data_IF_912498193142
#
_entry.id   IF_912498193142
#
_cell.length_a   1.000
_cell.length_b   1.000
_cell.length_c   1.000
_cell.angle_alpha   90.00
_cell.angle_beta   90.00
_cell.angle_gamma   90.00
#
_symmetry.space_group_name_H-M   'P 1'
#
loop_
_entity.id
_entity.type
_entity.pdbx_description
1 polymer ?
#
# COMPACT_ATOMS: atom_id res chain seq x y z
N UNK A 1 21.47 5.71 -11.41
CA UNK A 1 19.89 5.41 -11.35
C UNK A 1 19.23 5.56 -10.26
N UNK A 2 18.50 6.29 -9.81
CA UNK A 2 17.83 6.38 -8.16
C UNK A 2 16.79 5.16 -8.59
N UNK A 3 16.95 4.52 -7.63
CA UNK A 3 16.07 3.21 -7.75
C UNK A 3 14.87 3.70 -6.42
N UNK A 4 13.79 3.97 -6.65
CA UNK A 4 12.22 4.11 -5.60
C UNK A 4 12.03 3.22 -5.39
N UNK A 5 11.62 2.47 -4.51
CA UNK A 5 10.56 1.22 -3.82
C UNK A 5 9.50 1.79 -3.19
N UNK A 6 8.27 2.02 -4.41
CA UNK A 6 6.78 2.51 -3.81
C UNK A 6 6.04 1.75 -2.72
N UNK A 7 6.71 0.51 -2.39
CA UNK A 7 5.83 -0.06 -1.85
C UNK A 7 6.60 -1.23 -1.22
N UNK A 8 6.66 -0.52 0.18
CA UNK A 8 7.12 -1.49 1.44
C UNK A 8 6.34 -1.34 2.96
N UNK A 9 6.73 -2.53 3.59
CA UNK A 9 5.79 -2.73 4.74
C UNK A 9 6.65 -2.32 6.00
N UNK A 10 6.58 -1.75 7.23
CA UNK A 10 7.69 -1.68 8.31
C UNK A 10 7.41 -1.56 9.49
N UNK A 11 7.49 -2.23 10.58
CA UNK A 11 6.86 -2.93 11.64
C UNK A 11 8.37 -2.35 12.82
N UNK A 12 8.20 -1.55 13.72
CA UNK A 12 8.77 -1.48 14.63
C UNK A 12 9.49 -2.42 15.91
N UNK A 13 9.14 -4.05 15.59
CA UNK A 13 10.21 -5.02 15.79
C UNK A 13 9.51 -6.00 14.63
N UNK A 14 10.41 -6.99 15.12
CA UNK A 14 10.91 -8.24 14.17
C UNK A 14 9.50 -9.50 14.72
N UNK A 15 8.82 -9.63 15.93
CA UNK A 15 7.92 -10.15 16.79
C UNK A 15 6.74 -9.84 15.79
N UNK A 16 5.93 -7.87 15.59
CA UNK A 16 5.04 -8.04 15.26
C UNK A 16 5.47 -7.86 13.47
N UNK A 17 6.53 -7.68 13.12
CA UNK A 17 6.46 -8.37 11.46
C UNK A 17 6.46 -9.42 11.00
N UNK A 18 6.72 -10.46 12.12
CA UNK A 18 6.81 -12.06 11.58
C UNK A 18 5.11 -12.12 12.07
N UNK A 19 4.31 -11.77 13.25
CA UNK A 19 3.00 -12.00 13.13
C UNK A 19 2.46 -11.36 12.21
N UNK A 20 2.72 -10.07 11.31
CA UNK A 20 2.20 -9.61 10.31
C UNK A 20 2.11 -10.72 8.99
N UNK A 21 3.32 -10.79 8.77
CA UNK A 21 3.24 -12.02 7.87
C UNK A 21 2.20 -13.25 7.95
N UNK A 22 2.15 -13.77 8.89
CA UNK A 22 0.72 -14.92 9.43
C UNK A 22 2.00 -16.06 9.18
N UNK A 23 3.44 -16.25 8.99
CA UNK A 23 4.25 -17.46 8.45
C UNK A 23 4.12 -17.47 6.77
N UNK A 24 3.81 -16.90 5.79
CA UNK A 24 3.55 -16.06 4.50
C UNK A 24 4.90 -15.37 4.29
N UNK A 25 6.28 -15.51 3.50
CA UNK A 25 7.24 -14.93 3.31
C UNK A 25 7.95 -15.40 2.61
N UNK A 26 8.56 -14.94 1.62
CA UNK A 26 9.41 -15.25 0.27
C UNK A 26 10.68 -14.66 0.25
N UNK A 27 11.27 -13.98 1.86
CA UNK A 27 12.31 -13.03 1.84
C UNK A 27 12.94 -13.47 3.08
N UNK A 28 14.08 -13.13 3.63
CA UNK A 28 14.51 -13.57 5.08
C UNK A 28 13.91 -12.67 6.50
N UNK A 29 13.32 -11.30 5.82
CA UNK A 29 13.26 -10.28 6.60
C UNK A 29 12.04 -10.39 7.59
N UNK A 30 12.12 -9.56 8.66
CA UNK A 30 11.06 -9.38 9.83
C UNK A 30 9.72 -8.54 9.46
N UNK A 31 10.78 -7.34 8.92
CA UNK A 31 9.94 -6.22 8.07
C UNK A 31 10.32 -4.86 9.19
N UNK A 32 11.54 -5.40 10.13
CA UNK A 32 12.27 -3.93 10.66
C UNK A 32 12.98 -2.89 9.76
N UNK A 33 12.87 -1.91 10.12
CA UNK A 33 13.43 -0.54 9.42
C UNK A 33 14.98 -1.40 9.24
N UNK A 34 16.00 -1.27 10.09
CA UNK A 34 17.10 -1.99 9.99
C UNK A 34 17.26 -2.88 8.72
N UNK A 35 16.62 -3.91 8.65
CA UNK A 35 16.91 -5.49 7.59
C UNK A 35 16.62 -4.27 6.56
N UNK A 36 15.60 -2.98 6.37
CA UNK A 36 14.87 -2.55 5.34
C UNK A 36 15.76 -1.68 4.51
N UNK A 37 16.99 -1.56 5.65
CA UNK A 37 17.76 0.19 5.02
C UNK A 37 19.12 -0.88 4.60
N UNK A 38 19.32 -2.28 5.05
CA UNK A 38 20.13 -3.25 4.53
C UNK A 38 19.88 -3.91 2.93
N UNK A 39 18.62 -3.82 2.60
CA UNK A 39 18.10 -4.74 1.59
C UNK A 39 18.10 -3.74 0.47
N UNK A 40 17.70 -2.09 1.25
CA UNK A 40 18.34 -0.91 0.20
C UNK A 40 19.52 -0.58 -0.13
N UNK A 41 20.04 -0.80 0.65
CA UNK A 41 21.94 -0.53 0.43
C UNK A 41 22.44 -1.47 -0.60
N UNK A 42 22.07 -2.69 -0.69
CA UNK A 42 22.23 -4.10 -1.03
C UNK A 42 21.52 -3.76 -2.78
N UNK A 43 20.40 -3.15 -2.69
CA UNK A 43 19.80 -3.15 -4.35
C UNK A 43 20.31 -1.85 -4.69
N UNK A 44 20.81 -0.84 -4.07
CA UNK A 44 21.14 0.63 -4.30
C UNK A 44 19.50 1.22 -4.97
N UNK A 45 18.57 0.95 -3.80
CA UNK A 45 17.52 1.64 -3.38
C UNK A 45 17.78 2.49 -2.35
N UNK A 46 17.24 4.00 -3.38
CA UNK A 46 17.40 4.99 -2.60
C UNK A 46 16.46 5.65 -1.87
N UNK A 47 15.37 5.54 -2.36
CA UNK A 47 13.81 5.76 -1.68
C UNK A 47 12.68 4.76 -1.50
N UNK A 48 12.22 4.72 -0.52
CA UNK A 48 11.31 3.34 -0.01
C UNK A 48 10.18 3.81 0.32
N UNK A 49 8.92 3.80 0.12
CA UNK A 49 7.89 4.43 0.94
C UNK A 49 7.12 3.12 1.97
N UNK A 50 7.37 3.66 2.94
CA UNK A 50 6.58 2.70 4.02
C UNK A 50 5.44 3.06 4.39
N UNK A 51 4.49 1.56 3.36
CA UNK A 51 3.18 2.37 2.86
C UNK A 51 2.37 1.13 4.18
N UNK A 52 2.65 1.68 5.51
CA UNK A 52 2.23 1.53 6.68
C UNK A 52 0.78 1.35 7.12
N UNK A 53 -0.14 0.10 7.40
CA UNK A 53 -1.29 0.35 7.68
C UNK A 53 -1.94 -0.15 8.77
N UNK A 54 -2.73 -0.32 9.37
CA UNK A 54 -3.28 -1.39 10.65
C UNK A 54 -4.38 -1.91 10.36
N UNK A 55 -4.70 -3.29 10.88
CA UNK A 55 -5.80 -4.14 9.98
C UNK A 55 -6.82 -4.25 11.51
N UNK A 56 -7.61 -3.00 11.31
CA UNK A 56 -8.64 -2.75 11.92
C UNK A 56 -9.67 -3.86 12.22
N UNK A 57 -10.31 -4.30 11.11
CA UNK A 57 -11.51 -4.98 11.12
C UNK A 57 -11.02 -6.51 12.09
N UNK A 58 -9.89 -6.91 11.33
CA UNK A 58 -9.21 -8.47 12.18
C UNK A 58 -8.91 -8.02 13.69
N UNK A 59 -8.60 -7.32 13.68
CA UNK A 59 -8.32 -6.93 15.19
C UNK A 59 -9.32 -6.75 16.09
N UNK A 60 -10.41 -6.24 15.64
CA UNK A 60 -11.94 -6.07 15.79
C UNK A 60 -12.39 -7.74 16.41
N UNK A 61 -12.24 -8.03 15.33
CA UNK A 61 -12.95 -9.71 15.45
C UNK A 61 -12.30 -10.23 16.84
N UNK A 62 -10.79 -10.21 16.49
CA UNK A 62 -10.27 -11.15 17.84
C UNK A 62 -10.03 -10.91 19.04
N UNK A 63 -10.32 -9.18 19.47
CA UNK A 63 -11.25 -8.41 20.09
C UNK A 63 -12.29 -8.90 20.94
N UNK A 64 -13.19 -9.08 20.66
CA UNK A 64 -14.68 -9.08 20.18
C UNK A 64 -15.04 -11.06 20.69
N UNK A 65 -13.97 -11.69 19.98
CA UNK A 65 -13.94 -13.06 20.45
C UNK A 65 -13.20 -13.56 21.42
N UNK A 66 -12.66 -12.62 22.72
CA UNK A 66 -12.61 -12.55 23.63
C UNK A 66 -13.56 -11.92 24.92
N UNK A 67 -14.50 -11.54 24.11
CA UNK A 67 -15.26 -10.86 25.43
C UNK A 67 -16.28 -12.23 25.83
N UNK A 68 -16.55 -11.84 27.52
CA UNK A 68 -17.15 -12.60 27.91
C UNK A 68 -18.96 -12.88 27.47
N UNK A 69 -19.18 -14.01 26.99
CA UNK A 69 -20.62 -14.83 26.61
C UNK A 69 -21.48 -14.04 27.64
N UNK A 70 -21.23 -13.92 28.73
CA UNK A 70 -22.49 -13.47 29.79
C UNK A 70 -22.53 -11.67 29.49
N UNK A 71 -22.23 -11.06 29.16
CA UNK A 71 -22.32 -10.03 28.89
C UNK A 71 -23.58 -9.51 28.41
N UNK A 72 -24.31 -8.40 29.48
CA UNK A 72 -25.69 -7.68 28.75
C UNK A 72 -25.50 -7.14 27.58
N UNK A 73 -26.72 -6.08 26.79
CA UNK A 73 -26.23 -6.28 25.68
C UNK A 73 -25.64 -4.70 25.76
N UNK A 74 -26.19 -4.00 27.00
CA UNK A 74 -25.68 -2.93 27.16
C UNK A 74 -24.10 -2.44 27.40
N UNK A 75 -23.70 -3.86 28.61
CA UNK A 75 -22.09 -4.19 28.72
C UNK A 75 -21.21 -4.29 27.42
N UNK A 76 -21.69 -4.79 26.34
CA UNK A 76 -21.80 -5.95 24.88
C UNK A 76 -21.23 -3.80 24.06
N UNK A 77 -22.31 -3.44 23.94
CA UNK A 77 -22.52 -1.82 23.81
C UNK A 77 -21.11 -0.88 23.78
N UNK A 78 -20.73 -0.74 25.45
CA UNK A 78 -20.04 -0.18 25.95
C UNK A 78 -18.40 -0.28 25.65
N UNK A 79 -18.48 -1.91 25.32
CA UNK A 79 -17.26 -2.73 25.67
C UNK A 79 -16.58 -2.68 23.94
N UNK A 80 -17.44 -2.56 22.95
CA UNK A 80 -17.53 -2.27 21.49
C UNK A 80 -17.38 -1.05 21.18
N UNK A 81 -17.73 0.23 21.65
CA UNK A 81 -17.31 1.49 21.94
C UNK A 81 -15.72 1.67 22.50
N UNK A 82 -15.59 1.60 23.60
CA UNK A 82 -14.08 0.95 24.21
C UNK A 82 -12.60 0.50 23.37
N UNK A 83 -13.33 -0.83 22.36
CA UNK A 83 -12.23 -1.17 21.51
C UNK A 83 -12.25 -0.52 20.31
N UNK A 84 -13.21 0.26 19.59
CA UNK A 84 -13.30 1.04 18.58
C UNK A 84 -12.60 2.77 18.87
N UNK A 85 -12.40 3.02 20.22
CA UNK A 85 -11.72 4.29 20.38
C UNK A 85 -9.96 3.77 20.94
N UNK A 86 -9.84 2.41 21.36
CA UNK A 86 -8.26 1.42 21.62
C UNK A 86 -8.09 1.63 19.70
N UNK A 87 -8.26 0.87 19.34
CA UNK A 87 -8.29 0.35 17.90
C UNK A 87 -7.70 1.40 16.76
N UNK A 88 -8.70 3.04 17.55
CA UNK A 88 -8.47 4.52 16.50
C UNK A 88 -6.85 4.84 17.29
N UNK A 89 -6.84 4.87 18.31
CA UNK A 89 -5.76 5.14 19.55
C UNK A 89 -3.93 4.42 18.49
N UNK A 90 -4.19 2.87 18.47
CA UNK A 90 -3.35 2.03 17.71
C UNK A 90 -3.18 2.99 16.24
N UNK A 91 -4.08 2.95 15.42
CA UNK A 91 -3.74 3.12 13.79
C UNK A 91 -3.42 4.76 13.98
N UNK A 92 -3.65 5.63 14.91
CA UNK A 92 -2.76 6.93 15.19
C UNK A 92 -1.48 6.69 15.96
N UNK A 93 -1.63 5.69 16.77
CA UNK A 93 0.50 5.39 17.03
C UNK A 93 0.87 5.00 16.14
N UNK A 94 0.47 4.15 15.18
CA UNK A 94 1.36 3.69 14.29
C UNK A 94 1.61 4.52 12.83
N UNK A 95 0.97 5.67 12.97
CA UNK A 95 0.93 6.78 11.85
C UNK A 95 2.03 7.45 12.52
N UNK A 96 1.78 8.04 13.44
CA UNK A 96 3.09 8.60 13.98
C UNK A 96 4.47 7.70 14.04
N UNK A 97 4.65 6.49 14.48
CA UNK A 97 5.90 5.56 14.53
C UNK A 97 6.52 5.77 12.85
N UNK A 98 5.51 5.65 11.97
CA UNK A 98 5.61 5.75 10.28
C UNK A 98 6.33 6.91 10.43
N UNK A 99 5.73 8.27 10.62
CA UNK A 99 6.35 9.68 10.75
C UNK A 99 7.75 9.84 11.36
N UNK A 100 7.50 9.27 12.69
CA UNK A 100 8.90 9.25 13.12
C UNK A 100 10.09 8.88 12.77
N UNK A 101 9.57 7.69 12.48
CA UNK A 101 10.93 6.96 11.51
C UNK A 101 11.94 7.74 10.39
N UNK A 102 10.50 7.91 9.30
CA UNK A 102 10.56 8.98 8.22
C UNK A 102 11.92 10.23 8.50
N UNK A 103 11.15 10.48 9.82
CA UNK A 103 11.80 11.73 10.22
C UNK A 103 13.68 11.80 10.02
N UNK A 104 13.68 10.40 10.84
CA UNK A 104 15.23 9.98 11.32
C UNK A 104 15.70 9.47 10.08
N UNK A 105 15.14 8.60 9.12
CA UNK A 105 16.09 7.86 8.38
C UNK A 105 15.48 8.36 6.69
N UNK A 106 16.96 9.35 6.52
CA UNK A 106 16.74 9.73 5.06
C UNK A 106 16.54 8.69 3.60
N UNK A 107 15.68 9.10 3.07
CA UNK A 107 15.11 7.79 2.07
C UNK A 107 13.92 7.38 2.10
N UNK A 108 13.81 7.57 3.49
CA UNK A 108 12.02 6.77 4.02
C UNK A 108 11.19 7.94 3.86
N UNK A 109 9.81 7.55 3.08
CA UNK A 109 8.72 8.53 2.78
C UNK A 109 7.68 7.46 3.58
N UNK A 110 6.79 8.61 4.71
CA UNK A 110 5.91 7.89 5.21
C UNK A 110 4.38 8.12 4.19
N UNK A 111 3.91 7.09 4.54
CA UNK A 111 2.67 6.84 3.77
C UNK A 111 1.50 6.15 5.01
N UNK A 112 0.43 6.80 5.68
CA UNK A 112 -0.34 6.74 6.26
C UNK A 112 -1.56 5.84 6.08
N UNK A 113 -1.84 5.37 7.06
CA UNK A 113 -3.29 4.34 7.15
C UNK A 113 -4.24 5.35 7.66
N UNK A 114 -5.16 4.87 7.00
CA UNK A 114 -6.98 5.31 7.45
C UNK A 114 -7.74 4.44 7.71
N UNK A 115 -8.76 4.52 8.83
CA UNK A 115 -10.16 3.68 8.83
C UNK A 115 -11.21 4.27 9.35
N UNK A 116 -12.18 3.96 8.36
CA UNK A 116 -13.56 4.99 8.51
C UNK A 116 -14.74 4.16 9.40
N UNK A 117 -13.69 2.76 10.23
CA UNK A 117 -14.58 1.73 10.97
C UNK A 117 -14.34 2.51 12.49
N UNK A 118 -13.19 3.42 12.41
CA UNK A 118 -13.18 3.76 13.75
C UNK A 118 -13.17 4.97 13.57
N UNK A 119 -13.10 5.70 12.71
CA UNK A 119 -13.06 7.37 12.53
C UNK A 119 -14.27 8.08 12.20
N UNK A 120 -14.74 8.87 12.77
CA UNK A 120 -15.66 9.39 11.74
C UNK A 120 -15.07 10.25 11.01
N UNK A 121 -15.92 11.12 10.01
CA UNK A 121 -15.18 12.01 8.77
C UNK A 121 -14.16 13.20 9.00
N UNK A 122 -14.95 13.85 9.90
CA UNK A 122 -13.98 14.91 10.74
C UNK A 122 -12.47 14.31 11.24
N UNK A 123 -12.58 13.01 12.24
CA UNK A 123 -11.11 12.92 12.31
C UNK A 123 -10.20 11.88 11.53
N UNK A 124 -10.92 11.23 10.67
CA UNK A 124 -10.19 10.65 9.00
C UNK A 124 -9.59 12.44 8.85
N UNK A 125 -10.16 13.57 8.34
CA UNK A 125 -9.37 14.79 8.11
C UNK A 125 -8.75 15.30 8.58
N UNK A 126 -8.92 15.57 10.19
CA UNK A 126 -7.84 15.95 11.31
C UNK A 126 -7.16 15.27 11.19
N UNK A 127 -7.23 13.79 11.24
CA UNK A 127 -5.47 12.79 11.49
C UNK A 127 -4.65 12.94 10.07
N UNK A 128 -5.39 13.23 9.13
CA UNK A 128 -4.61 13.04 7.39
C UNK A 128 -3.97 14.52 8.16
N UNK A 129 -4.68 15.26 7.89
CA UNK A 129 -3.85 17.24 8.11
C UNK A 129 -2.70 17.01 9.15
N UNK A 130 -2.93 16.46 9.91
CA UNK A 130 -1.72 16.22 11.03
C UNK A 130 -0.69 15.72 11.07
N UNK A 131 -0.92 14.58 9.95
CA UNK A 131 -0.28 13.39 9.26
C UNK A 131 0.92 14.57 8.42
N UNK A 132 0.03 14.63 7.62
CA UNK A 132 0.89 16.17 6.46
C UNK A 132 1.82 16.76 7.20
N UNK A 133 0.80 17.63 8.06
CA UNK A 133 2.05 18.77 9.00
C UNK A 133 3.10 18.07 9.50
N UNK A 134 2.93 17.06 10.05
CA UNK A 134 4.26 15.83 9.94
C UNK A 134 4.98 15.56 9.24
N UNK A 135 4.54 15.45 7.79
CA UNK A 135 5.18 15.06 6.73
C UNK A 135 5.12 13.87 6.33
N UNK A 136 3.84 13.30 5.92
CA UNK A 136 3.38 11.90 5.38
C UNK A 136 3.24 13.08 4.04
N UNK A 137 3.71 11.84 3.09
CA UNK A 137 4.03 11.65 1.78
C UNK A 137 2.78 11.01 0.53
N UNK A 138 1.61 10.50 1.64
CA UNK A 138 0.92 9.87 0.86
C UNK A 138 -0.32 8.60 1.71
N UNK A 139 -1.27 8.36 1.32
CA UNK A 139 -1.84 7.43 2.02
C UNK A 139 -1.82 5.79 1.42
N UNK A 140 -2.24 4.81 2.79
CA UNK A 140 -2.32 3.64 2.23
C UNK A 140 -3.63 3.00 2.63
N UNK A 141 -4.28 2.74 1.64
CA UNK A 141 -5.72 2.10 2.04
C UNK A 141 -5.55 0.47 1.82
N UNK A 142 -6.19 -0.15 1.69
CA UNK A 142 -6.06 -2.11 1.80
C UNK A 142 -7.68 -2.61 1.12
N UNK A 143 -7.94 -2.42 0.40
CA UNK A 143 -9.77 -2.77 0.48
C UNK A 143 -9.74 -4.42 1.59
N UNK A 144 -9.23 -5.28 0.95
CA UNK A 144 -9.64 -6.79 1.68
C UNK A 144 -9.53 -6.29 2.95
N UNK A 145 -8.20 -5.98 3.47
CA UNK A 145 -7.64 -6.15 5.07
C UNK A 145 -8.99 -5.06 5.51
N UNK A 146 -9.44 -4.09 5.50
CA UNK A 146 -10.28 -2.71 6.15
C UNK A 146 -11.60 -3.33 5.64
N UNK A 147 -12.28 -4.64 4.88
CA UNK A 147 -13.11 -4.93 4.25
C UNK A 147 -14.32 -3.55 4.08
N UNK A 148 -13.55 -2.74 3.16
CA UNK A 148 -14.20 -1.91 2.41
C UNK A 148 -14.11 -1.70 1.35
N UNK A 149 -15.38 -1.21 0.38
CA UNK A 149 -15.03 -0.90 -0.99
C UNK A 149 -14.11 0.64 -1.72
N UNK A 150 -13.47 0.32 -2.55
CA UNK A 150 -12.57 1.91 -2.58
C UNK A 150 -13.45 2.83 -3.30
N UNK A 151 -14.90 2.64 -3.39
CA UNK A 151 -15.82 4.03 -3.63
C UNK A 151 -16.47 4.23 -2.34
N UNK A 152 -16.32 3.44 -1.67
CA UNK A 152 -17.13 3.88 0.12
C UNK A 152 -17.16 5.46 0.19
N UNK A 153 -18.30 5.95 0.44
CA UNK A 153 -18.24 7.48 0.45
C UNK A 153 -18.04 7.39 2.28
N UNK A 154 -17.40 6.77 3.17
CA UNK A 154 -16.97 6.93 3.68
C UNK A 154 -15.39 7.24 4.00
N UNK A 155 -14.40 7.04 2.82
CA UNK A 155 -13.11 7.27 2.39
C UNK A 155 -13.82 9.06 1.60
N UNK A 156 -14.49 9.05 1.31
CA UNK A 156 -14.28 10.54 0.28
C UNK A 156 -13.47 11.55 1.27
N UNK A 157 -14.10 12.09 2.49
CA UNK A 157 -13.25 13.26 2.75
C UNK A 157 -11.31 12.76 2.99
N UNK A 158 -11.32 11.80 2.74
CA UNK A 158 -9.78 11.23 2.25
C UNK A 158 -9.69 11.50 1.22
N UNK A 159 -9.91 11.20 0.05
CA UNK A 159 -9.53 11.42 -1.52
C UNK A 159 -9.51 12.75 -1.95
N UNK A 160 -10.69 13.89 -1.21
CA UNK A 160 -11.15 15.14 -1.48
C UNK A 160 -9.48 15.67 -0.54
N UNK A 161 -9.20 15.64 0.56
CA UNK A 161 -8.03 16.19 0.80
C UNK A 161 -6.50 15.20 0.15
N UNK A 162 -6.93 14.23 -0.42
CA UNK A 162 -5.56 13.75 -1.02
C UNK A 162 -5.75 14.98 -2.37
N UNK A 163 -6.71 14.95 -2.95
CA UNK A 163 -6.89 15.52 -4.70
C UNK A 163 -6.57 16.98 -4.43
N UNK A 164 -6.59 17.58 -3.42
CA UNK A 164 -6.53 18.97 -3.02
C UNK A 164 -5.17 19.39 -2.45
N UNK A 165 -4.48 18.04 -1.93
CA UNK A 165 -3.10 18.31 -1.62
C UNK A 165 -2.11 18.05 -2.19
N UNK A 166 -2.45 16.89 -2.95
CA UNK A 166 -1.90 16.22 -4.68
C UNK A 166 -1.19 14.96 -4.03
N UNK A 167 -1.48 14.61 -2.82
CA UNK A 167 -0.92 13.32 -2.39
C UNK A 167 -1.16 11.87 -2.80
N UNK A 168 -0.64 11.32 -3.11
CA UNK A 168 -1.21 9.88 -3.51
C UNK A 168 -1.87 8.72 -3.15
N UNK A 169 -3.05 8.26 -3.36
CA UNK A 169 -3.42 7.08 -2.65
C UNK A 169 -2.77 5.46 -2.85
N UNK A 170 -1.68 4.96 -2.03
CA UNK A 170 -1.49 3.55 -2.68
C UNK A 170 -2.87 2.20 -1.97
N UNK A 171 -3.56 1.82 -2.87
CA UNK A 171 -4.16 0.73 -2.83
C UNK A 171 -3.74 -0.95 -3.09
N UNK A 172 -3.48 -1.21 -2.41
CA UNK A 172 -3.93 -3.08 -2.74
C UNK A 172 -4.99 -3.23 -3.44
N UNK A 173 -4.42 -3.63 -4.67
CA UNK A 173 -4.97 -4.13 -5.44
C UNK A 173 -5.02 -5.84 -6.01
N UNK A 174 -5.86 -6.81 -6.41
CA UNK A 174 -5.75 -8.25 -6.99
C UNK A 174 -6.51 -8.68 -5.51
N UNK A 175 -5.75 -10.16 -6.00
CA UNK A 175 -6.15 -11.16 -4.49
C UNK A 175 -4.68 -11.39 -3.66
N UNK A 176 -5.62 -11.63 -2.39
CA UNK A 176 -5.38 -11.58 -1.45
C UNK A 176 -5.56 -13.33 -0.88
N UNK A 177 -4.66 -14.23 -1.19
CA UNK A 177 -5.13 -15.55 -0.60
C UNK A 177 -6.51 -15.92 -1.48
N UNK A 178 -6.59 -16.71 0.07
CA UNK A 178 -8.52 -17.15 -0.45
C UNK A 178 -9.12 -16.45 0.54
N UNK A 179 -9.30 -14.51 0.78
CA UNK A 179 -9.56 -14.01 1.21
C UNK A 179 -11.29 -13.68 0.61
N UNK A 180 -12.43 -13.88 1.54
CA UNK A 180 -14.03 -14.08 0.73
C UNK A 180 -13.95 -12.01 0.72
N UNK A 181 -12.70 -11.31 0.71
CA UNK A 181 -13.15 -10.06 0.48
C UNK A 181 -12.61 -9.11 -0.87
N UNK A 182 -11.90 -10.29 -1.48
CA UNK A 182 -11.05 -10.65 -2.70
C UNK A 182 -11.94 -9.64 -3.61
N UNK A 183 -13.48 -9.60 -3.89
CA UNK A 183 -13.98 -8.56 -4.84
C UNK A 183 -13.84 -7.27 -4.43
N UNK A 184 -13.47 -7.06 -3.08
CA UNK A 184 -13.21 -5.66 -3.13
C UNK A 184 -12.22 -4.80 -3.47
N UNK A 185 -11.11 -5.70 -3.67
CA UNK A 185 -9.57 -5.16 -4.62
C UNK A 185 -9.14 -5.25 -6.09
N UNK A 186 -10.58 -5.97 -6.95
CA UNK A 186 -10.66 -6.65 -8.58
C UNK A 186 -10.05 -4.96 -8.79
N UNK A 187 -9.65 -4.61 -9.95
CA UNK A 187 -9.14 -3.36 -10.43
C UNK A 187 -10.23 -2.39 -10.77
N UNK A 188 -11.55 -3.16 -11.39
CA UNK A 188 -12.61 -2.89 -11.66
C UNK A 188 -13.29 -1.97 -10.56
N UNK A 189 -13.40 -1.98 -9.41
CA UNK A 189 -13.51 -1.44 -8.25
C UNK A 189 -13.06 -0.33 -7.87
N UNK A 190 -12.38 -0.05 -8.36
CA UNK A 190 -11.93 1.19 -8.41
C UNK A 190 -12.08 2.62 -9.18
N UNK A 191 -13.05 2.19 -10.36
CA UNK A 191 -13.67 3.20 -11.52
C UNK A 191 -14.52 4.20 -10.53
N UNK A 192 -15.05 3.99 -9.87
CA UNK A 192 -16.14 4.81 -9.16
C UNK A 192 -15.19 6.10 -8.50
N UNK A 193 -14.07 5.81 -8.03
CA UNK A 193 -13.14 6.56 -6.99
C UNK A 193 -12.40 7.67 -8.65
N UNK A 194 -11.66 6.73 -8.86
CA UNK A 194 -11.21 7.55 -10.12
C UNK A 194 -12.24 8.20 -11.37
N UNK A 195 -13.80 7.92 -11.11
CA UNK A 195 -14.77 8.67 -11.71
C UNK A 195 -15.08 10.20 -11.09
N UNK A 196 -15.36 10.17 -9.98
CA UNK A 196 -15.30 11.26 -8.97
C UNK A 196 -14.33 12.00 -8.30
N UNK A 197 -13.09 11.60 -8.30
CA UNK A 197 -11.57 12.14 -8.03
C UNK A 197 -10.54 12.33 -9.14
N UNK A 198 -10.85 12.41 -10.26
CA UNK A 198 -10.65 13.00 -11.77
C UNK A 198 -8.90 13.13 -11.75
N UNK A 199 -8.30 14.41 -10.40
CA UNK A 199 -7.08 14.33 -9.96
C UNK A 199 -6.45 13.96 -9.31
N UNK A 200 -7.20 12.52 -8.52
CA UNK A 200 -6.71 11.93 -7.35
C UNK A 200 -5.95 10.79 -8.29
N UNK A 201 -4.19 10.97 -6.86
CA UNK A 201 -3.11 10.41 -7.46
C UNK A 201 -3.37 9.04 -7.07
N UNK A 202 -4.20 7.52 -7.71
CA UNK A 202 -4.17 6.60 -7.43
C UNK A 202 -3.23 5.56 -8.00
N UNK A 203 -2.55 4.79 -7.11
CA UNK A 203 -1.57 3.63 -7.54
C UNK A 203 -2.33 2.10 -7.05
N UNK A 204 -2.72 1.62 -7.93
CA UNK A 204 -3.08 0.47 -7.81
C UNK A 204 -1.82 -0.84 -8.03
N UNK A 205 -1.90 -1.29 -6.58
CA UNK A 205 -0.58 -2.57 -6.48
C UNK A 205 -0.68 -3.71 -7.21
N UNK A 206 0.61 -4.07 -7.44
CA UNK A 206 0.52 -6.19 -8.02
C UNK A 206 -0.01 -5.84 -9.34
N UNK A 207 -0.04 -5.09 -10.20
CA UNK A 207 -0.63 -4.88 -11.52
C UNK A 207 -1.85 -5.70 -11.45
N UNK A 208 -3.08 -5.37 -10.50
CA UNK A 208 -4.22 -6.67 -10.77
C UNK A 208 -3.88 -7.65 -10.37
N UNK A 209 -2.79 -8.29 -9.47
CA UNK A 209 -2.88 -9.26 -9.23
C UNK A 209 -4.07 -10.74 -9.77
N UNK A 210 -4.05 -11.13 -10.81
CA UNK A 210 -5.15 -12.14 -10.78
C UNK A 210 -6.16 -11.61 -11.67
N UNK A 211 -6.18 -10.32 -11.98
CA UNK A 211 -7.20 -9.69 -13.05
C UNK A 211 -6.67 -8.86 -13.73
N UNK A 212 -5.29 -9.17 -14.34
CA UNK A 212 -4.49 -8.27 -15.61
C UNK A 212 -5.13 -7.52 -16.41
N UNK A 213 -6.23 -8.58 -17.01
CA UNK A 213 -7.08 -7.66 -18.44
C UNK A 213 -8.38 -6.73 -17.61
N UNK A 214 -8.48 -6.59 -16.29
CA UNK A 214 -9.20 -5.83 -15.72
C UNK A 214 -8.35 -4.32 -15.18
N UNK A 215 -7.32 -4.52 -14.76
CA UNK A 215 -6.04 -3.38 -15.23
C UNK A 215 -6.25 -3.15 -15.90
N UNK A 216 -5.65 -3.63 -17.11
CA UNK A 216 -5.72 -2.78 -18.69
C UNK A 216 -7.03 -2.19 -18.93
N UNK A 217 -8.00 -2.75 -18.94
CA UNK A 217 -9.20 -1.68 -19.33
C UNK A 217 -9.21 -0.79 -18.07
N UNK A 218 -9.30 -0.62 -16.97
CA UNK A 218 -9.22 0.59 -15.97
C UNK A 218 -8.06 1.78 -16.58
N UNK A 219 -6.69 0.65 -16.98
CA UNK A 219 -5.64 1.97 -17.52
C UNK A 219 -6.00 2.45 -18.75
N UNK A 220 -6.58 1.80 -19.57
CA UNK A 220 -7.14 2.23 -20.82
C UNK A 220 -8.29 3.46 -20.76
N UNK A 221 -9.15 3.15 -19.94
CA UNK A 221 -10.44 4.23 -19.20
C UNK A 221 -10.12 5.38 -18.18
N UNK A 222 -8.61 5.18 -17.52
CA UNK A 222 -8.17 6.24 -16.79
C UNK A 222 -6.44 6.42 -16.84
N UNK A 223 -5.90 7.54 -17.35
CA UNK A 223 -5.05 7.88 -18.37
C UNK A 223 -3.79 7.65 -17.14
N UNK A 224 -4.63 8.30 -15.81
CA UNK A 224 -3.58 9.01 -14.48
C UNK A 224 -2.90 7.28 -13.14
N UNK A 225 -4.51 6.64 -13.75
CA UNK A 225 -4.32 5.67 -13.14
C UNK A 225 -2.74 5.03 -12.73
N UNK A 226 -1.97 4.62 -11.87
CA UNK A 226 -0.25 4.40 -11.55
C UNK A 226 -0.40 2.61 -11.59
N UNK A 227 0.59 1.87 -11.33
CA UNK A 227 0.32 0.43 -11.18
C UNK A 227 1.87 0.39 -10.26
N UNK A 228 2.01 -0.39 -9.38
CA UNK A 228 3.06 -0.96 -8.94
C UNK A 228 3.75 -2.56 -9.39
N UNK A 229 5.21 -3.43 -9.61
CA UNK A 229 5.33 -4.71 -9.60
C UNK A 229 5.30 -5.28 -9.03
N UNK A 230 5.08 -4.90 -7.46
CA UNK A 230 5.27 -5.88 -6.07
C UNK A 230 4.63 -7.11 -6.15
N UNK A 231 5.43 -7.96 -5.82
CA UNK A 231 4.92 -9.65 -5.88
C UNK A 231 4.34 -10.20 -7.08
N UNK A 232 4.04 -9.88 -8.28
CA UNK A 232 4.01 -10.39 -9.44
C UNK A 232 5.37 -10.49 -10.55
N UNK A 233 6.30 -9.13 -10.52
CA UNK A 233 7.62 -9.34 -10.75
C UNK A 233 8.77 -9.38 -9.92
N UNK A 234 8.73 -10.95 -9.12
CA UNK A 234 9.53 -10.94 -8.46
C UNK A 234 10.48 -12.13 -8.98
N UNK A 235 11.87 -11.75 -8.07
CA UNK A 235 12.48 -12.69 -7.70
C UNK A 235 12.28 -14.15 -6.95
N UNK A 236 11.03 -13.97 -6.59
CA UNK A 236 11.00 -15.21 -5.56
C UNK A 236 10.09 -16.30 -6.48
N UNK A 237 10.37 -17.69 -6.01
CA UNK A 237 9.68 -18.60 -6.37
C UNK A 237 8.33 -18.64 -6.01
N UNK A 238 7.51 -17.61 -6.86
CA UNK A 238 5.88 -18.01 -6.35
C UNK A 238 5.26 -18.64 -7.36
N UNK A 239 4.19 -18.84 -6.96
CA UNK A 239 2.79 -19.55 -8.02
C UNK A 239 2.40 -18.53 -9.19
N UNK A 240 2.32 -17.31 -8.49
CA UNK A 240 2.05 -16.37 -9.57
C UNK A 240 3.07 -15.15 -10.13
N UNK A 241 4.13 -15.77 -9.83
CA UNK A 241 5.58 -14.63 -10.49
C UNK A 241 5.15 -15.04 -11.77
N UNK A 242 5.50 -14.02 -12.35
CA UNK A 242 5.27 -13.81 -14.10
C UNK A 242 6.76 -14.40 -14.38
N UNK A 243 6.64 -14.68 -15.89
CA UNK A 243 7.82 -15.34 -16.23
C UNK A 243 8.18 -13.76 -17.45
N UNK A 244 9.63 -14.00 -17.73
CA UNK A 244 10.09 -12.88 -18.39
C UNK A 244 9.42 -12.06 -19.64
N UNK A 245 9.21 -13.12 -20.81
CA UNK A 245 8.60 -12.39 -21.34
C UNK A 245 7.20 -11.71 -21.20
N UNK A 246 6.23 -12.63 -20.31
CA UNK A 246 5.01 -12.21 -20.17
C UNK A 246 4.82 -10.79 -18.98
N UNK A 247 5.86 -10.53 -18.16
CA UNK A 247 6.30 -9.18 -17.47
C UNK A 247 6.23 -8.14 -18.36
N UNK A 248 6.94 -8.16 -19.21
CA UNK A 248 7.25 -7.42 -20.31
C UNK A 248 6.37 -6.84 -20.76
N UNK A 249 5.52 -7.84 -21.19
CA UNK A 249 4.58 -7.20 -22.37
C UNK A 249 3.01 -6.82 -21.42
N UNK A 250 2.77 -7.38 -20.51
CA UNK A 250 2.00 -6.80 -19.12
C UNK A 250 2.26 -5.59 -19.08
N UNK A 251 3.58 -4.54 -18.70
CA UNK A 251 4.05 -4.20 -18.36
C UNK A 251 3.78 -2.57 -19.36
N UNK A 252 4.14 -3.37 -20.63
CA UNK A 252 3.68 -2.25 -21.82
C UNK A 252 2.25 -2.15 -22.41
N UNK A 253 1.38 -3.25 -21.89
CA UNK A 253 -0.16 -3.15 -22.11
C UNK A 253 -0.65 -1.88 -21.36
N UNK A 254 -0.32 -2.51 -20.08
CA UNK A 254 -0.30 -1.24 -19.00
C UNK A 254 0.34 0.12 -19.32
N UNK A 255 1.03 0.68 -19.88
CA UNK A 255 1.89 1.55 -20.66
C UNK A 255 3.16 1.43 -19.06
N UNK A 256 4.10 1.48 -19.74
CA UNK A 256 5.13 1.50 -18.67
C UNK A 256 5.55 2.75 -17.62
N UNK A 257 4.99 3.95 -18.58
CA UNK A 257 5.35 5.31 -18.18
C UNK A 257 4.54 5.06 -16.64
N UNK A 258 3.46 4.15 -16.56
CA UNK A 258 2.83 4.62 -14.89
C UNK A 258 2.83 3.51 -14.64
N UNK A 259 3.46 2.73 -14.51
CA UNK A 259 4.41 1.46 -13.54
C UNK A 259 5.40 2.21 -12.99
N UNK A 260 5.47 1.76 -12.23
CA UNK A 260 6.33 2.03 -10.89
C UNK A 260 7.03 0.52 -10.17
N UNK A 261 8.13 0.57 -9.38
CA UNK A 261 8.61 -0.27 -9.03
C UNK A 261 8.23 -0.49 -7.45
N UNK A 262 8.15 -1.48 -6.70
CA UNK A 262 7.79 -1.90 -5.52
C UNK A 262 8.14 -3.21 -5.20
N UNK A 263 8.45 -3.94 -3.82
CA UNK A 263 9.05 -4.93 -3.62
C UNK A 263 7.85 -5.75 -2.91
N UNK A 264 7.46 -4.71 -1.56
CA UNK A 264 6.37 -5.53 -0.77
C UNK A 264 6.79 -5.91 -0.01
N UNK A 265 8.17 -5.06 0.44
CA UNK A 265 8.79 -6.36 1.41
C UNK A 265 7.94 -5.75 2.82
N UNK A 266 8.09 -6.69 3.75
CA UNK A 266 9.04 -7.69 3.87
C UNK A 266 8.68 -9.11 3.56
N UNK A 267 7.55 -9.31 2.57
CA UNK A 267 7.30 -11.10 1.92
C UNK A 267 7.92 -11.19 1.22
N UNK A 268 8.15 -9.79 0.10
CA UNK A 268 9.86 -10.12 -0.95
C UNK A 268 10.97 -9.24 -0.40
N UNK A 269 12.54 -9.90 -0.95
CA UNK A 269 13.46 -9.20 -0.98
C UNK A 269 13.57 -7.83 -2.09
N UNK A 270 13.32 -6.46 -1.48
CA UNK A 270 13.56 -5.77 -2.62
C UNK A 270 14.90 -5.22 -3.52
N UNK A 271 15.98 -6.28 -3.33
CA UNK A 271 17.53 -6.27 -3.34
C UNK A 271 17.21 -6.97 -4.97
N UNK A 272 16.62 -8.29 -4.49
CA UNK A 272 16.67 -9.22 -5.75
C UNK A 272 15.42 -8.70 -6.59
N UNK A 273 14.26 -8.23 -6.50
CA UNK A 273 13.35 -8.04 -7.20
C UNK A 273 13.34 -6.91 -7.63
N UNK A 274 14.17 -5.77 -7.73
CA UNK A 274 14.91 -4.60 -8.28
C UNK A 274 15.65 -5.01 -9.16
N UNK A 275 16.70 -5.66 -8.70
CA UNK A 275 17.70 -6.64 -10.19
C UNK A 275 16.90 -7.28 -10.78
N UNK A 276 15.81 -8.18 -10.29
CA UNK A 276 15.30 -8.44 -11.83
C UNK A 276 14.27 -7.92 -12.42
N UNK A 277 14.03 -6.47 -11.80
CA UNK A 277 13.41 -5.95 -12.61
C UNK A 277 14.53 -5.24 -13.59
N UNK A 278 15.63 -5.21 -13.11
CA UNK A 278 16.78 -4.51 -14.03
C UNK A 278 17.17 -4.99 -14.97
N UNK A 279 17.08 -6.66 -14.70
CA UNK A 279 17.47 -7.59 -15.67
C UNK A 279 16.16 -8.25 -17.16
N UNK A 280 15.28 -7.86 -17.03
CA UNK A 280 13.83 -8.27 -17.66
C UNK A 280 14.57 -8.16 -18.97
N UNK A 281 15.08 -9.13 -19.58
CA UNK A 281 15.03 -9.05 -21.10
C UNK A 281 13.57 -8.04 -22.09
N UNK A 282 14.36 -7.48 -23.09
CA UNK A 282 13.83 -6.86 -24.00
C UNK A 282 13.03 -5.32 -23.68
N UNK A 283 13.06 -5.31 -22.43
CA UNK A 283 12.92 -3.67 -21.93
C UNK A 283 14.27 -2.72 -21.98
N UNK A 284 13.90 -1.52 -23.06
CA UNK A 284 14.83 -0.55 -22.93
C UNK A 284 15.56 0.04 -22.11
N UNK A 285 17.01 0.45 -21.85
CA UNK A 285 17.29 1.49 -20.83
C UNK A 285 16.12 2.48 -20.35
N UNK A 286 15.83 3.08 -20.94
CA UNK A 286 14.89 4.06 -20.91
C UNK A 286 13.31 3.33 -19.90
N UNK A 287 12.80 2.43 -20.53
CA UNK A 287 11.75 1.84 -19.66
C UNK A 287 12.03 1.02 -18.40
N UNK A 288 13.28 0.78 -18.10
CA UNK A 288 13.86 0.17 -16.92
C UNK A 288 14.12 1.85 -16.01
N UNK A 289 14.56 2.07 -16.51
CA UNK A 289 14.43 3.73 -15.90
C UNK A 289 13.49 4.24 -14.91
N UNK A 290 12.66 3.94 -16.23
CA UNK A 290 11.02 5.05 -15.68
C UNK A 290 10.26 3.81 -14.63
N UNK A 291 10.39 2.91 -15.05
CA UNK A 291 10.24 1.50 -13.82
C UNK A 291 10.80 1.96 -12.24
N UNK A 292 12.01 1.70 -12.15
CA UNK A 292 12.73 1.69 -11.21
C UNK A 292 12.81 2.73 -10.25
N UNK A 293 12.08 4.53 -11.34
CA UNK A 293 12.79 5.32 -10.63
C UNK A 293 11.85 6.48 -10.77
N UNK A 294 11.95 6.98 -12.30
CA UNK A 294 11.28 7.93 -12.77
C UNK A 294 9.94 8.28 -12.50
N UNK A 295 9.25 7.31 -12.53
CA UNK A 295 7.57 7.59 -12.61
C UNK A 295 7.18 7.44 -11.41
N UNK A 296 7.89 7.10 -10.34
CA UNK A 296 7.61 7.01 -8.58
C UNK A 296 8.27 8.47 -8.29
N UNK A 297 9.38 9.18 -8.70
CA UNK A 297 9.73 10.73 -8.31
C UNK A 297 8.64 11.47 -8.89
N UNK A 298 8.09 11.29 -10.04
CA UNK A 298 7.52 11.74 -10.50
C UNK A 298 5.76 11.89 -10.20
N UNK A 299 5.28 10.29 -9.37
CA UNK A 299 4.32 10.45 -8.67
C UNK A 299 4.42 11.32 -7.13
N UNK A 300 5.87 11.29 -6.60
CA UNK A 300 6.27 11.52 -5.04
C UNK A 300 6.21 13.17 -4.96
N UNK A 301 6.63 13.85 -6.48
CA UNK A 301 6.80 15.32 -6.22
C UNK A 301 5.35 15.98 -5.97
N UNK A 302 5.81 16.94 -5.50
CA UNK A 302 4.73 18.17 -4.70
C UNK A 302 3.89 18.81 -5.92
N UNK A 303 2.63 18.80 -6.24
CA UNK A 303 2.35 19.59 -7.61
C UNK A 303 2.90 20.87 -7.59
N UNK A 304 3.37 21.30 -8.57
CA UNK A 304 3.86 22.46 -8.74
C UNK A 304 2.50 23.39 -8.29
N UNK A 305 3.01 24.95 -7.24
CA UNK A 305 1.76 25.63 -7.31
C UNK A 305 1.19 26.21 -8.40
#
# INVERSE_FOLDING_TARGET
>A
MDIVDLHTHTYPRADIGRQAMQGEGWSPYAGTVPELREAMARGGITTAVMANLTPVPEMREAALARLPPTLSAAERTEAEARLADELRARLVRRNRWTLEVAAAEPGLLPFVGLDPSVMTPAQLRDELEACVEAGARGVKLHPIVQRLAPGATALWPVYELCQELGLPVLFHSGFLGRSAWNALARPQAFAEVLEAFPELRVVLAHLGRGHFDEAVALAEQFPRAVFDTCAVVTAAAVPWRLGDEEAVARLRRLGVGRVCFGSDYPWFDPAADAARVAALPGLTEGERAAILGDNARRLLEAPSP
#
